data_IF_143030562715
#
_entry.id   IF_143030562715
#
_cell.length_a   1.000
_cell.length_b   1.000
_cell.length_c   1.000
_cell.angle_alpha   90.00
_cell.angle_beta   90.00
_cell.angle_gamma   90.00
#
_symmetry.space_group_name_H-M   'P 1'
#
loop_
_entity.id
_entity.type
_entity.pdbx_description
1 polymer ?
#
# COMPACT_ATOMS: atom_id res chain seq x y z
N UNK A 1 35.49 48.31 -19.13
CA UNK A 1 35.16 47.21 -20.01
C UNK A 1 34.95 46.06 -19.01
N UNK A 2 33.45 45.50 -19.18
CA UNK A 2 33.21 44.12 -18.97
C UNK A 2 31.86 44.22 -18.69
N UNK A 3 31.58 43.63 -20.09
CA UNK A 3 29.99 43.09 -20.68
C UNK A 3 29.66 42.01 -20.10
N UNK A 4 28.75 41.96 -19.51
CA UNK A 4 28.06 40.71 -18.66
C UNK A 4 27.10 40.28 -19.55
N UNK A 5 27.31 39.31 -20.34
CA UNK A 5 26.14 38.68 -20.87
C UNK A 5 25.89 37.37 -20.12
N UNK A 6 23.93 37.63 -19.87
CA UNK A 6 23.93 36.72 -19.28
C UNK A 6 23.07 36.06 -20.10
N UNK A 7 23.72 34.84 -20.58
CA UNK A 7 22.81 33.86 -21.13
C UNK A 7 22.40 33.23 -20.24
N UNK A 8 20.71 33.04 -20.88
CA UNK A 8 19.27 32.72 -20.08
C UNK A 8 19.31 31.26 -20.85
N UNK A 9 19.78 30.35 -19.89
CA UNK A 9 19.84 28.61 -19.95
C UNK A 9 18.20 28.54 -20.02
N UNK A 10 17.60 28.53 -20.78
CA UNK A 10 16.39 28.11 -20.66
C UNK A 10 16.45 26.54 -20.84
N UNK A 11 15.85 26.17 -19.40
CA UNK A 11 16.14 24.86 -18.52
C UNK A 11 14.68 23.67 -19.53
N UNK A 12 14.34 23.49 -20.59
CA UNK A 12 13.70 22.63 -21.39
C UNK A 12 14.07 21.15 -20.35
N UNK A 13 12.98 21.46 -18.98
CA UNK A 13 12.07 20.57 -18.42
C UNK A 13 11.66 19.62 -19.12
N UNK A 14 12.05 19.03 -19.74
CA UNK A 14 11.58 17.80 -20.70
C UNK A 14 10.57 17.08 -19.25
N UNK A 15 8.98 17.43 -19.23
CA UNK A 15 8.55 16.54 -18.29
C UNK A 15 8.32 15.38 -18.83
N UNK A 16 9.54 14.52 -18.71
CA UNK A 16 9.16 13.09 -18.61
C UNK A 16 8.22 12.86 -18.01
N UNK A 17 6.96 11.83 -18.92
CA UNK A 17 6.14 11.84 -18.55
C UNK A 17 6.40 10.23 -17.65
N UNK A 18 6.08 10.48 -16.41
CA UNK A 18 6.63 9.46 -15.61
C UNK A 18 5.91 8.37 -15.64
N UNK A 19 6.71 7.13 -15.51
CA UNK A 19 6.43 5.54 -15.85
C UNK A 19 4.57 5.31 -14.47
N UNK A 20 3.55 5.11 -15.24
CA UNK A 20 2.66 5.02 -14.44
C UNK A 20 2.48 3.37 -14.35
N UNK A 21 1.79 3.26 -13.00
CA UNK A 21 1.79 1.82 -12.79
C UNK A 21 0.35 1.32 -12.03
N UNK A 22 -0.34 0.37 -12.85
CA UNK A 22 -1.68 0.04 -12.02
C UNK A 22 -1.66 -1.42 -11.52
N UNK A 23 -1.83 -1.32 -10.22
CA UNK A 23 -2.14 -2.63 -8.75
C UNK A 23 -3.70 -2.98 -9.49
N UNK A 24 -3.55 -4.40 -9.92
CA UNK A 24 -4.50 -5.23 -10.23
C UNK A 24 -4.30 -6.09 -9.14
N UNK A 25 -5.64 -7.19 -9.03
CA UNK A 25 -5.83 -8.32 -7.98
C UNK A 25 -6.91 -8.59 -9.20
N UNK A 26 -7.33 -9.69 -9.15
CA UNK A 26 -8.35 -10.36 -9.98
C UNK A 26 -8.14 -12.15 -9.41
N UNK A 27 -9.91 -12.68 -9.07
CA UNK A 27 -9.68 -13.61 -8.12
C UNK A 27 -11.10 -14.50 -8.66
N UNK A 28 -10.93 -15.90 -9.03
CA UNK A 28 -12.06 -16.58 -8.70
C UNK A 28 -12.39 -17.45 -7.78
N UNK A 29 -13.18 -17.38 -7.16
CA UNK A 29 -13.15 -17.60 -5.73
C UNK A 29 -11.43 -17.18 -4.84
N UNK A 30 -11.31 -18.45 -4.32
CA UNK A 30 -9.77 -18.19 -3.73
C UNK A 30 -8.64 -18.15 -4.80
N UNK A 31 -8.75 -18.17 -6.08
CA UNK A 31 -7.63 -18.60 -7.14
C UNK A 31 -7.06 -17.25 -7.78
N UNK A 32 -6.17 -17.11 -7.84
CA UNK A 32 -5.13 -15.93 -8.42
C UNK A 32 -5.91 -15.77 -10.11
N UNK A 33 -5.92 -15.01 -10.67
CA UNK A 33 -5.93 -14.80 -12.11
C UNK A 33 -5.15 -13.77 -12.85
N UNK A 34 -3.81 -14.12 -13.58
CA UNK A 34 -2.97 -13.78 -14.30
C UNK A 34 -4.32 -12.67 -15.23
N UNK A 35 -3.50 -11.58 -15.17
CA UNK A 35 -4.58 -10.74 -16.27
C UNK A 35 -3.91 -10.58 -16.98
N UNK A 36 -3.15 -11.45 -17.92
CA UNK A 36 -2.63 -11.79 -19.06
C UNK A 36 -4.05 -12.65 -19.78
N UNK A 37 -4.42 -13.69 -18.91
CA UNK A 37 -5.16 -14.53 -19.30
C UNK A 37 -6.40 -14.13 -19.63
N UNK A 38 -7.11 -13.15 -18.91
CA UNK A 38 -8.19 -12.04 -18.98
C UNK A 38 -8.70 -11.93 -20.19
N UNK A 39 -7.97 -12.02 -21.41
CA UNK A 39 -8.61 -11.62 -22.56
C UNK A 39 -8.52 -12.84 -23.23
N UNK A 40 -8.14 -13.93 -22.60
CA UNK A 40 -8.90 -15.39 -23.42
C UNK A 40 -9.95 -16.29 -22.77
N UNK A 41 -10.31 -15.63 -21.33
CA UNK A 41 -11.02 -16.25 -20.39
C UNK A 41 -12.20 -15.11 -21.27
N UNK A 42 -12.54 -13.75 -21.68
CA UNK A 42 -13.12 -13.68 -22.41
C UNK A 42 -13.82 -14.41 -23.40
N UNK A 43 -12.57 -14.71 -24.42
CA UNK A 43 -12.96 -15.23 -25.39
C UNK A 43 -13.65 -16.85 -25.42
N UNK A 44 -13.53 -17.46 -24.36
CA UNK A 44 -13.88 -18.77 -24.16
C UNK A 44 -15.28 -18.93 -23.34
N UNK A 45 -15.54 -17.52 -22.78
CA UNK A 45 -16.87 -17.22 -22.32
C UNK A 45 -17.65 -16.80 -24.02
N UNK A 46 -17.18 -16.48 -24.88
CA UNK A 46 -17.94 -16.12 -25.74
C UNK A 46 -18.00 -14.81 -25.93
N UNK A 47 -16.97 -13.57 -25.59
CA UNK A 47 -17.00 -12.84 -25.53
C UNK A 47 -15.65 -12.09 -26.49
N UNK A 48 -15.37 -10.76 -27.30
CA UNK A 48 -14.77 -10.60 -28.00
C UNK A 48 -13.81 -9.05 -26.92
N UNK A 49 -12.65 -10.10 -26.71
CA UNK A 49 -12.34 -8.73 -25.59
C UNK A 49 -11.40 -7.41 -26.50
N UNK A 50 -11.44 -6.36 -26.17
CA UNK A 50 -11.02 -5.34 -26.68
C UNK A 50 -9.22 -5.59 -27.41
N UNK A 51 -8.81 -5.64 -28.91
CA UNK A 51 -7.86 -6.07 -28.94
C UNK A 51 -6.48 -5.40 -28.93
N UNK A 52 -7.13 -3.67 -29.20
CA UNK A 52 -5.82 -3.42 -28.06
C UNK A 52 -5.24 -3.25 -26.93
N UNK A 53 -6.33 -3.75 -25.82
CA UNK A 53 -5.91 -3.95 -24.69
C UNK A 53 -4.90 -5.43 -24.63
N UNK A 54 -5.80 -6.37 -25.26
CA UNK A 54 -5.57 -7.70 -25.53
C UNK A 54 -3.64 -7.76 -26.17
N UNK A 55 -3.83 -7.15 -26.90
CA UNK A 55 -2.38 -7.09 -27.50
C UNK A 55 -1.25 -6.43 -26.45
N UNK A 56 -1.67 -5.24 -25.76
CA UNK A 56 -1.03 -4.11 -24.82
C UNK A 56 -0.74 -5.47 -23.40
N UNK A 57 -1.68 -6.27 -23.34
CA UNK A 57 -1.31 -7.51 -21.86
C UNK A 57 -0.37 -8.43 -22.70
N UNK A 58 0.02 -8.60 -23.91
CA UNK A 58 0.59 -9.91 -24.22
C UNK A 58 1.74 -9.36 -23.99
N UNK A 59 2.27 -7.95 -24.40
CA UNK A 59 3.59 -7.48 -24.35
C UNK A 59 3.86 -6.51 -22.73
N UNK A 60 2.86 -6.14 -22.01
CA UNK A 60 3.08 -5.20 -20.77
C UNK A 60 4.30 -6.18 -19.90
N UNK A 61 5.25 -5.32 -19.32
CA UNK A 61 5.86 -6.17 -18.29
C UNK A 61 4.90 -5.89 -17.06
N UNK A 62 4.45 -7.42 -16.86
CA UNK A 62 3.37 -7.47 -15.46
C UNK A 62 4.12 -8.34 -14.56
N UNK A 63 4.21 -7.24 -13.35
CA UNK A 63 4.92 -8.09 -12.11
C UNK A 63 3.98 -8.59 -11.12
N UNK A 64 4.30 -10.18 -10.80
CA UNK A 64 2.92 -11.08 -10.04
C UNK A 64 4.26 -10.68 -8.37
N UNK A 65 3.06 -10.10 -7.23
CA UNK A 65 3.44 -10.16 -6.21
C UNK A 65 2.48 -10.99 -5.54
N UNK A 66 3.17 -12.40 -5.65
CA UNK A 66 2.13 -13.58 -5.30
C UNK A 66 2.12 -13.87 -3.83
N UNK A 67 2.54 -12.65 -2.54
CA UNK A 67 2.15 -13.45 -1.50
C UNK A 67 1.15 -11.98 -0.99
N UNK A 68 1.13 -10.99 -1.80
CA UNK A 68 0.26 -9.93 -1.78
C UNK A 68 -1.37 -10.09 -2.64
N UNK A 69 -1.30 -11.31 -3.25
CA UNK A 69 -2.38 -11.41 -4.83
C UNK A 69 -2.50 -10.61 -5.49
N UNK A 70 -1.26 -9.79 -6.02
CA UNK A 70 -1.89 -8.51 -6.40
C UNK A 70 -0.46 -8.40 -8.16
N UNK A 71 -1.08 -7.93 -8.82
CA UNK A 71 -0.17 -8.02 -9.93
C UNK A 71 -0.16 -5.89 -10.23
N UNK A 72 1.92 -5.84 -10.54
CA UNK A 72 1.37 -4.44 -11.19
C UNK A 72 2.34 -4.84 -12.74
N UNK A 73 1.20 -3.85 -13.18
CA UNK A 73 1.29 -3.31 -14.86
C UNK A 73 1.95 -2.11 -15.22
N UNK A 74 2.95 -1.81 -15.60
CA UNK A 74 3.59 -1.13 -15.64
C UNK A 74 2.68 -0.13 -17.54
N UNK A 75 1.98 0.99 -16.94
CA UNK A 75 0.85 1.59 -17.97
C UNK A 75 1.29 2.86 -18.32
N UNK A 76 1.17 3.56 -19.45
CA UNK A 76 1.35 4.39 -19.98
C UNK A 76 0.68 5.11 -20.72
N UNK A 77 -0.15 6.46 -21.33
CA UNK A 77 -0.76 7.48 -22.09
C UNK A 77 -0.69 7.15 -23.77
N UNK A 78 1.07 6.63 -23.75
CA UNK A 78 1.00 6.20 -25.08
C UNK A 78 0.70 4.61 -25.49
N UNK A 79 0.55 3.93 -24.34
CA UNK A 79 -0.11 2.53 -24.60
C UNK A 79 -1.45 2.12 -24.38
N UNK A 80 -1.71 2.23 -23.06
CA UNK A 80 -3.04 1.89 -22.17
C UNK A 80 -2.42 2.64 -21.26
N UNK A 81 -3.70 3.62 -20.60
CA UNK A 81 -3.65 4.38 -19.38
C UNK A 81 -4.12 2.98 -18.61
N UNK A 82 -4.30 3.60 -17.50
CA UNK A 82 -4.52 3.32 -15.45
C UNK A 82 -6.47 2.90 -15.99
N UNK A 83 -6.84 4.17 -16.24
CA UNK A 83 -7.95 4.16 -16.34
C UNK A 83 -8.53 3.24 -17.49
N UNK A 84 -8.17 3.47 -18.67
CA UNK A 84 -8.59 2.70 -19.65
C UNK A 84 -8.42 0.88 -19.41
N UNK A 85 -7.48 0.41 -18.84
CA UNK A 85 -6.77 -0.91 -18.30
C UNK A 85 -8.10 -1.08 -17.22
N UNK A 86 -8.43 -0.28 -16.19
CA UNK A 86 -9.06 -0.16 -15.31
C UNK A 86 -10.91 -1.15 -15.58
N UNK A 87 -11.09 0.19 -16.59
CA UNK A 87 -12.57 -0.21 -16.90
C UNK A 87 -12.53 -1.56 -17.83
N UNK A 88 -11.85 -1.95 -18.36
CA UNK A 88 -11.75 -3.93 -19.38
C UNK A 88 -11.44 -4.27 -18.02
N UNK A 89 -10.64 -4.60 -17.19
CA UNK A 89 -10.44 -5.09 -15.62
C UNK A 89 -12.41 -5.44 -14.98
N UNK A 90 -12.89 -4.31 -14.85
CA UNK A 90 -14.28 -4.43 -14.16
C UNK A 90 -15.13 -5.05 -15.23
N UNK A 91 -14.63 -4.62 -16.63
CA UNK A 91 -16.10 -5.18 -17.08
C UNK A 91 -16.07 -6.32 -17.80
N UNK A 92 -14.61 -7.02 -17.83
CA UNK A 92 -14.41 -8.24 -17.82
C UNK A 92 -14.36 -9.04 -16.78
N UNK A 93 -14.50 -8.51 -15.97
CA UNK A 93 -14.43 -9.43 -14.30
C UNK A 93 -15.91 -9.67 -13.78
N UNK A 94 -16.75 -8.61 -14.84
CA UNK A 94 -18.19 -9.02 -14.21
C UNK A 94 -18.52 -10.05 -15.14
N UNK A 95 -18.41 -9.81 -16.54
CA UNK A 95 -18.97 -10.92 -17.39
C UNK A 95 -18.73 -11.89 -16.95
N UNK A 96 -17.36 -12.27 -16.13
CA UNK A 96 -16.80 -13.83 -16.23
C UNK A 96 -17.11 -13.94 -14.48
N UNK A 97 -18.23 -13.22 -13.98
CA UNK A 97 -18.33 -13.26 -12.11
C UNK A 97 -16.87 -13.69 -11.43
N UNK A 98 -16.00 -12.69 -11.82
CA UNK A 98 -14.44 -12.89 -11.05
C UNK A 98 -14.51 -11.44 -9.91
N UNK A 99 -14.10 -11.39 -8.79
CA UNK A 99 -13.80 -10.49 -7.75
C UNK A 99 -12.74 -9.53 -8.19
N UNK A 100 -12.50 -8.44 -8.48
CA UNK A 100 -11.40 -7.96 -8.91
C UNK A 100 -11.61 -6.37 -8.22
N UNK A 101 -9.85 -5.72 -8.05
CA UNK A 101 -9.50 -4.88 -7.77
C UNK A 101 -8.63 -3.75 -8.35
N UNK A 102 -8.70 -3.08 -8.90
CA UNK A 102 -8.01 -2.16 -10.09
C UNK A 102 -7.48 -0.93 -9.31
N UNK A 103 -5.91 -0.33 -9.00
CA UNK A 103 -5.99 1.18 -8.61
C UNK A 103 -5.20 1.91 -9.71
N UNK A 104 -5.91 2.87 -10.50
CA UNK A 104 -5.21 3.59 -10.75
C UNK A 104 -4.28 4.43 -10.30
N UNK A 105 -2.92 5.27 -10.46
CA UNK A 105 -1.83 5.70 -9.92
C UNK A 105 -2.38 6.48 -9.37
N UNK A 106 -1.49 6.73 -7.70
CA UNK A 106 -1.01 8.11 -7.87
C UNK A 106 0.81 8.03 -7.13
N UNK A 107 1.68 9.28 -7.32
CA UNK A 107 3.55 9.31 -6.81
C UNK A 107 2.81 8.89 -5.48
N UNK A 108 4.07 7.85 -4.81
CA UNK A 108 4.95 8.28 -3.61
C UNK A 108 6.22 7.65 -3.69
N UNK A 109 7.13 7.89 -3.34
CA UNK A 109 8.55 8.11 -2.95
C UNK A 109 9.18 7.06 -2.33
N UNK A 110 9.70 6.00 -2.71
CA UNK A 110 10.45 4.66 -2.39
C UNK A 110 11.34 5.12 -1.75
N UNK A 111 11.09 5.42 0.33
CA UNK A 111 12.56 5.60 0.71
C UNK A 111 13.78 4.62 0.12
N UNK A 112 14.57 5.15 0.09
CA UNK A 112 15.84 4.32 -0.44
C UNK A 112 16.64 4.33 0.77
N UNK A 113 16.63 3.13 1.68
CA UNK A 113 17.86 3.22 2.52
C UNK A 113 18.39 1.70 2.67
N UNK A 114 19.48 1.43 1.86
CA UNK A 114 20.16 0.13 2.28
C UNK A 114 20.80 -0.36 3.38
N UNK A 115 20.13 -0.93 4.07
CA UNK A 115 21.60 -1.48 5.23
C UNK A 115 20.63 -2.96 5.70
N UNK A 116 20.08 -3.33 5.51
CA UNK A 116 19.20 -5.08 5.51
C UNK A 116 18.40 -5.59 4.58
N UNK A 117 18.21 -6.95 4.48
CA UNK A 117 18.17 -7.89 3.49
C UNK A 117 16.53 -7.31 3.21
N UNK A 118 15.72 -6.51 3.51
CA UNK A 118 14.31 -5.97 3.64
C UNK A 118 14.74 -4.46 2.75
N UNK A 119 15.64 -3.92 2.47
CA UNK A 119 16.22 -2.68 2.12
C UNK A 119 15.57 -1.85 3.13
N UNK A 120 15.59 -1.55 3.97
CA UNK A 120 15.25 -0.42 5.36
C UNK A 120 16.30 -0.61 6.49
N UNK A 121 16.28 0.72 7.04
CA UNK A 121 17.48 0.67 7.65
C UNK A 121 17.16 0.64 9.61
N UNK A 122 16.00 0.02 9.52
CA UNK A 122 15.52 -0.38 11.06
C UNK A 122 16.44 -1.37 11.87
N UNK A 123 17.12 -0.71 13.20
CA UNK A 123 17.81 -2.29 13.46
C UNK A 123 17.57 -3.15 13.61
N UNK A 124 15.95 -4.16 13.84
CA UNK A 124 15.70 -5.19 14.29
C UNK A 124 15.45 -5.74 13.03
N UNK A 125 15.40 -4.96 11.59
CA UNK A 125 14.67 -5.86 10.45
C UNK A 125 15.30 -7.06 10.21
N UNK A 126 16.38 -7.46 10.61
CA UNK A 126 16.82 -8.68 10.27
C UNK A 126 16.02 -10.14 11.04
N UNK A 127 15.99 -9.42 12.21
CA UNK A 127 15.01 -10.40 12.93
C UNK A 127 13.57 -11.00 12.58
N UNK A 128 12.95 -9.89 10.91
CA UNK A 128 11.60 -10.28 10.98
C UNK A 128 11.53 -11.07 9.80
N UNK A 129 11.87 -12.40 9.77
CA UNK A 129 11.72 -13.25 8.68
C UNK A 129 10.47 -13.58 7.63
N UNK A 130 9.00 -13.24 8.48
CA UNK A 130 8.27 -13.52 7.87
C UNK A 130 7.93 -12.53 7.04
N UNK A 131 8.65 -11.30 7.19
CA UNK A 131 8.85 -10.04 6.16
C UNK A 131 9.89 -10.65 4.86
N UNK A 132 10.73 -11.28 4.61
CA UNK A 132 11.66 -12.16 3.92
C UNK A 132 10.61 -13.05 3.42
N UNK A 133 10.13 -14.17 4.22
CA UNK A 133 8.96 -14.82 3.47
C UNK A 133 8.04 -14.32 2.55
N UNK A 134 7.33 -13.37 3.09
CA UNK A 134 5.97 -12.59 2.37
C UNK A 134 6.84 -11.96 1.01
N UNK A 135 8.36 -11.71 0.70
CA UNK A 135 8.86 -10.68 -0.34
C UNK A 135 8.72 -9.18 -0.09
N UNK A 136 8.43 -9.06 1.30
CA UNK A 136 8.06 -7.34 1.70
C UNK A 136 8.99 -6.30 1.10
N UNK A 137 9.71 -6.62 0.49
CA UNK A 137 10.81 -5.70 0.10
C UNK A 137 10.26 -5.60 -1.55
N UNK A 138 10.35 -6.32 -2.21
CA UNK A 138 9.95 -6.05 -3.48
C UNK A 138 8.12 -5.65 -3.65
N UNK A 139 7.61 -6.04 -2.67
CA UNK A 139 5.74 -5.45 -2.58
C UNK A 139 6.22 -4.01 -2.61
N UNK A 140 6.68 -3.48 -1.17
CA UNK A 140 7.27 -2.27 -0.88
C UNK A 140 7.91 -1.57 -2.48
N UNK A 141 8.98 -1.73 -2.53
CA UNK A 141 9.78 -1.21 -3.85
C UNK A 141 8.57 -1.17 -5.45
N UNK A 142 7.83 -2.05 -5.49
CA UNK A 142 7.08 -2.14 -6.71
C UNK A 142 5.74 -1.11 -6.23
N UNK A 143 5.29 -1.68 -5.26
CA UNK A 143 3.91 -0.75 -5.03
C UNK A 143 3.52 0.34 -4.32
N UNK A 144 4.73 0.44 -3.28
CA UNK A 144 4.55 2.08 -2.60
C UNK A 144 4.50 3.26 -3.51
N UNK A 145 5.19 3.46 -4.86
CA UNK A 145 5.34 4.40 -6.18
C UNK A 145 3.72 4.97 -6.33
N UNK A 146 2.50 3.63 -6.13
CA UNK A 146 1.18 3.45 -6.69
C UNK A 146 0.01 3.83 -5.84
N UNK A 147 0.92 3.91 -4.00
CA UNK A 147 -0.53 4.14 -2.85
C UNK A 147 -0.15 5.53 -2.91
N UNK A 148 -1.12 6.35 -2.66
CA UNK A 148 -1.47 7.77 -2.91
C UNK A 148 -2.00 7.73 -1.08
N UNK A 149 -2.74 7.00 -0.96
CA UNK A 149 -4.06 6.98 0.59
C UNK A 149 -3.54 6.17 0.86
N UNK A 150 -3.45 6.64 2.27
CA UNK A 150 -3.09 6.15 3.81
C UNK A 150 -4.43 5.43 4.09
N UNK A 151 -4.28 3.58 3.79
CA UNK A 151 -5.56 3.11 4.66
C UNK A 151 -5.58 3.67 6.13
N UNK A 152 -6.86 3.72 6.17
CA UNK A 152 -7.32 3.76 8.33
C UNK A 152 -7.58 2.33 8.36
N UNK A 153 -6.60 2.00 9.38
CA UNK A 153 -6.86 1.02 10.29
C UNK A 153 -6.62 0.72 11.63
N UNK A 154 -8.06 0.38 11.85
CA UNK A 154 -8.36 0.18 13.48
C UNK A 154 -7.99 -1.24 14.28
N UNK A 155 -6.53 -1.12 14.75
CA UNK A 155 -6.82 -2.50 15.80
C UNK A 155 -7.85 -2.47 16.84
N UNK A 156 -7.92 -3.38 16.95
CA UNK A 156 -8.83 -3.98 18.58
C UNK A 156 -8.13 -4.78 19.36
N UNK A 157 -8.20 -3.97 21.10
CA UNK A 157 -6.80 -4.91 21.18
C UNK A 157 -6.62 -4.11 22.97
N UNK A 158 -5.62 -4.09 23.33
CA UNK A 158 -5.08 -3.48 24.85
C UNK A 158 -4.82 -2.44 24.68
N UNK A 159 -4.53 -1.96 23.85
CA UNK A 159 -3.78 -0.41 23.71
C UNK A 159 -3.00 -0.25 22.57
N UNK A 160 -2.52 0.64 22.50
CA UNK A 160 -1.23 1.17 21.52
C UNK A 160 -0.33 1.98 22.89
N UNK A 161 1.00 1.87 22.96
CA UNK A 161 1.98 3.29 23.62
C UNK A 161 2.63 3.67 22.50
N UNK A 162 1.58 5.31 22.45
CA UNK A 162 2.21 6.40 21.17
C UNK A 162 3.85 7.16 21.39
N UNK A 163 4.38 6.96 22.12
CA UNK A 163 5.24 7.20 23.12
C UNK A 163 6.60 5.88 22.36
N UNK A 164 6.25 4.78 21.46
CA UNK A 164 7.15 4.63 20.88
C UNK A 164 7.16 4.79 19.46
N UNK A 165 8.72 5.36 19.46
CA UNK A 165 9.53 5.73 17.71
C UNK A 165 8.73 5.47 16.42
N UNK A 166 8.50 3.96 16.82
CA UNK A 166 7.91 3.52 15.77
C UNK A 166 6.56 3.95 15.28
N UNK A 167 5.45 4.51 16.24
CA UNK A 167 4.44 4.93 16.04
C UNK A 167 4.08 6.16 15.71
N UNK A 168 5.07 6.43 16.05
CA UNK A 168 5.05 8.74 15.64
C UNK A 168 3.89 9.64 14.88
N UNK A 169 4.65 8.66 13.76
CA UNK A 169 4.50 9.38 12.13
C UNK A 169 2.90 8.91 11.84
N UNK A 170 2.44 7.52 12.52
CA UNK A 170 1.39 6.83 12.03
C UNK A 170 -0.34 7.65 12.76
N UNK A 171 0.10 8.09 13.93
CA UNK A 171 -1.25 8.68 14.76
C UNK A 171 -2.19 9.19 13.55
N UNK A 172 -3.44 9.40 13.55
CA UNK A 172 -3.93 10.28 12.77
C UNK A 172 -5.45 10.19 13.70
N UNK A 173 -6.19 11.25 13.40
CA UNK A 173 -7.50 11.81 13.22
C UNK A 173 -8.55 11.23 12.72
N UNK A 174 -9.22 10.39 13.37
CA UNK A 174 -10.64 10.35 12.65
C UNK A 174 -11.67 10.99 13.34
N UNK A 175 -12.46 11.40 12.30
CA UNK A 175 -13.69 12.40 12.54
C UNK A 175 -14.65 11.03 12.76
N UNK A 176 -15.12 11.30 13.70
CA UNK A 176 -16.91 11.03 14.42
C UNK A 176 -17.93 11.17 13.65
N UNK A 177 -18.72 10.26 13.39
CA UNK A 177 -20.06 10.71 13.09
C UNK A 177 -20.89 11.60 13.90
N UNK A 178 -20.94 11.65 14.92
CA UNK A 178 -21.40 12.43 15.80
C UNK A 178 -21.39 13.97 16.00
N UNK A 179 -19.45 14.46 15.20
CA UNK A 179 -18.83 15.22 15.38
C UNK A 179 -17.88 15.13 16.48
N UNK A 180 -16.75 15.91 16.17
CA UNK A 180 -15.24 15.74 16.67
C UNK A 180 -14.08 14.72 15.76
N UNK A 181 -13.52 14.31 17.18
CA UNK A 181 -12.09 13.32 16.12
C UNK A 181 -11.66 12.39 17.41
N UNK A 182 -11.07 11.19 16.82
CA UNK A 182 -10.53 10.75 17.74
C UNK A 182 -8.87 11.49 17.59
N UNK A 183 -8.27 11.20 18.28
CA UNK A 183 -6.91 11.83 18.44
C UNK A 183 -6.06 10.70 18.58
N UNK A 184 -5.98 9.50 17.44
CA UNK A 184 -4.74 8.55 17.69
C UNK A 184 -5.61 7.26 18.43
N UNK A 185 -7.32 7.25 18.71
CA UNK A 185 -7.58 5.62 19.13
C UNK A 185 -8.63 6.03 19.99
N UNK A 186 -8.94 5.30 20.62
CA UNK A 186 -10.48 5.30 22.15
C UNK A 186 -10.05 3.96 23.35
N UNK A 187 -9.92 4.39 23.89
CA UNK A 187 -10.58 3.21 24.85
C UNK A 187 -12.33 2.94 25.51
N UNK A 188 -12.71 1.98 25.10
CA UNK A 188 -13.43 1.28 25.54
C UNK A 188 -14.21 1.11 26.89
N UNK A 189 -13.14 0.89 27.28
CA UNK A 189 -13.03 0.57 28.83
C UNK A 189 -12.92 1.48 29.57
N UNK A 190 -12.45 2.78 29.95
CA UNK A 190 -12.47 3.52 30.26
C UNK A 190 -13.67 5.32 30.07
N UNK A 191 -14.19 4.41 28.84
CA UNK A 191 -14.99 5.40 28.08
C UNK A 191 -14.19 6.89 27.37
N UNK A 192 -13.27 6.99 27.64
CA UNK A 192 -11.70 8.10 27.08
C UNK A 192 -10.97 7.80 26.12
N UNK A 193 -9.85 8.62 25.19
CA UNK A 193 -8.79 9.02 24.70
C UNK A 193 -7.31 8.06 25.12
N UNK A 194 -7.73 7.85 26.59
CA UNK A 194 -6.23 7.15 27.22
C UNK A 194 -6.29 5.91 26.79
N UNK A 195 -5.04 5.25 25.82
CA UNK A 195 -5.18 3.93 25.69
C UNK A 195 -4.02 3.30 26.78
N UNK A 196 -4.23 3.28 28.11
CA UNK A 196 -3.18 3.08 28.71
C UNK A 196 -2.33 2.01 28.54
N UNK A 197 -0.60 3.03 29.39
CA UNK A 197 0.77 2.71 28.36
C UNK A 197 1.18 0.77 29.87
N UNK A 198 2.12 0.46 29.62
CA UNK A 198 3.43 0.42 28.79
C UNK A 198 3.45 -0.80 28.27
N UNK A 199 3.92 -1.63 27.21
CA UNK A 199 4.09 -2.65 26.62
C UNK A 199 2.89 -4.26 26.72
N UNK A 200 1.45 -3.54 26.17
CA UNK A 200 0.59 -4.34 25.84
C UNK A 200 0.61 -5.05 24.58
N UNK A 201 -0.03 -6.21 24.73
CA UNK A 201 -0.41 -6.97 23.63
C UNK A 201 -0.79 -6.39 22.07
N UNK A 202 -1.52 -5.51 22.41
CA UNK A 202 -1.76 -4.41 20.81
C UNK A 202 -0.76 -3.40 20.46
N UNK A 203 0.37 -3.39 21.69
CA UNK A 203 1.56 -2.20 20.90
C UNK A 203 2.23 -3.29 19.75
N UNK A 204 2.06 -4.66 20.42
CA UNK A 204 3.18 -5.69 19.67
C UNK A 204 2.82 -5.93 18.17
N UNK A 205 0.74 -6.29 18.26
CA UNK A 205 0.13 -6.57 17.24
C UNK A 205 0.48 -5.35 16.12
N UNK A 206 0.20 -3.97 16.75
CA UNK A 206 -0.08 -2.55 15.63
C UNK A 206 1.36 -2.36 15.16
N UNK A 207 2.68 -2.92 16.16
CA UNK A 207 4.28 -2.94 15.51
C UNK A 207 4.47 -3.66 14.07
N UNK A 208 3.67 -5.13 14.09
CA UNK A 208 3.64 -6.25 12.90
C UNK A 208 3.17 -5.78 11.63
N UNK A 209 1.81 -4.72 12.43
CA UNK A 209 1.04 -4.22 11.32
C UNK A 209 1.67 -3.08 10.24
N UNK A 210 2.32 -2.17 10.83
CA UNK A 210 2.45 -0.52 10.57
C UNK A 210 3.61 0.07 11.27
N UNK A 211 4.72 -0.55 12.55
CA UNK A 211 5.89 0.07 12.36
C UNK A 211 6.85 0.78 11.81
N UNK A 212 6.61 2.16 11.93
CA UNK A 212 7.43 2.91 10.66
C UNK A 212 8.72 2.37 10.37
N UNK A 213 8.96 2.11 9.35
CA UNK A 213 10.01 1.12 8.33
C UNK A 213 10.94 2.70 8.38
N UNK A 214 12.42 2.57 8.13
CA UNK A 214 12.74 3.66 7.77
C UNK A 214 13.14 5.12 8.41
N UNK A 215 12.59 4.63 10.04
CA UNK A 215 13.30 5.60 11.00
C UNK A 215 14.34 5.82 11.67
N UNK A 216 14.92 4.17 11.89
CA UNK A 216 16.28 3.69 12.35
C UNK A 216 15.96 3.35 14.01
N UNK A 217 14.93 3.44 13.88
CA UNK A 217 14.17 2.84 15.44
C UNK A 217 13.58 1.28 15.08
N UNK A 218 13.91 0.32 16.00
CA UNK A 218 13.00 -0.74 16.10
C UNK A 218 13.08 -1.54 14.67
N UNK A 219 11.63 -2.18 14.66
CA UNK A 219 11.16 -2.63 13.31
C UNK A 219 10.44 -2.05 12.43
N UNK A 220 10.19 -2.83 10.82
CA UNK A 220 9.20 -2.39 10.30
C UNK A 220 7.81 -3.32 10.11
N UNK A 221 6.67 -2.23 10.22
CA UNK A 221 5.20 -3.46 10.04
C UNK A 221 5.04 -3.69 8.33
N UNK A 222 4.42 -4.64 8.17
CA UNK A 222 3.84 -5.04 7.29
C UNK A 222 3.52 -3.45 5.75
N UNK A 223 2.52 -2.70 6.78
CA UNK A 223 2.41 -1.48 5.75
C UNK A 223 2.59 -0.25 6.43
N UNK A 224 4.08 0.00 6.20
CA UNK A 224 4.75 1.63 7.50
C UNK A 224 4.09 2.75 7.01
N UNK A 225 2.91 2.61 6.20
CA UNK A 225 2.35 4.02 5.37
C UNK A 225 1.07 3.84 5.73
N UNK A 226 0.26 3.27 6.81
CA UNK A 226 -0.81 3.81 7.03
C UNK A 226 -1.51 4.52 8.33
N UNK A 227 -2.41 4.90 8.57
CA UNK A 227 -2.86 5.79 9.55
C UNK A 227 -4.14 4.49 11.01
N UNK A 228 -2.91 4.38 12.04
CA UNK A 228 -3.82 3.67 12.98
C UNK A 228 -4.51 4.38 13.56
N UNK A 229 -5.07 3.58 14.06
CA UNK A 229 -6.52 3.77 15.11
C UNK A 229 -7.09 2.87 16.06
N UNK A 230 -6.04 2.76 17.12
CA UNK A 230 -6.60 1.42 18.16
C UNK A 230 -7.72 1.71 18.88
N UNK A 231 -8.31 0.85 18.86
CA UNK A 231 -9.52 0.92 19.37
C UNK A 231 -9.53 -0.25 21.06
N UNK A 232 -8.92 0.28 22.04
CA UNK A 232 -9.19 -0.58 23.25
C UNK A 232 -10.28 -1.21 24.03
N UNK A 233 -10.49 -2.74 23.67
CA UNK A 233 -11.44 -3.60 23.95
C UNK A 233 -11.10 -4.43 24.98
N UNK A 234 -10.19 -4.37 25.52
CA UNK A 234 -8.96 -5.30 26.40
C UNK A 234 -7.89 -4.95 27.55
N UNK A 235 -8.26 -5.19 28.73
CA UNK A 235 -7.27 -4.76 29.50
C UNK A 235 -6.18 -5.00 29.45
N UNK A 236 -5.02 -4.94 30.14
CA UNK A 236 -3.44 -4.71 30.47
C UNK A 236 -3.86 -6.80 30.93
N UNK A 237 -4.68 -7.79 31.42
CA UNK A 237 -4.77 -8.98 31.33
C UNK A 237 -4.92 -9.28 30.24
N UNK A 238 -5.75 -8.67 28.98
CA UNK A 238 -6.51 -9.24 28.01
C UNK A 238 -8.02 -9.36 28.31
N UNK A 239 -8.57 -8.74 29.13
CA UNK A 239 -9.57 -9.35 29.72
C UNK A 239 -10.69 -7.89 29.44
N UNK A 240 -11.57 -8.17 28.64
CA UNK A 240 -12.56 -7.41 28.00
C UNK A 240 -14.34 -8.11 28.16
N UNK A 241 -15.20 -7.25 28.51
CA UNK A 241 -16.67 -7.27 28.51
C UNK A 241 -17.02 -6.93 27.94
#
# INVERSE_FOLDING_TARGET
MRILSAFALASLVDAAASPKGTIVSIKSGTDEIDLRRLPQLLRDAGHTPDQKIASFLHDAPIKTLKYVHSQVVKTSALTVDSDILCKFITMASNKLSLQSHCAPDARSVVPAGLDSNLGVNDPEASLQKHLEWMNMREVWEVSSPYVTRKAKVAVLDSGINWNDPDFAPLKGELKLKSGGYLDGGWNLITDSADLTYVDTHGTDVSKVLAAKGNNSYGMVGVAPNVILAPIQVTDHNGEGS
#
